data_IF_784190690082
#
_entry.id   IF_784190690082
#
_cell.length_a   1.000
_cell.length_b   1.000
_cell.length_c   1.000
_cell.angle_alpha   90.00
_cell.angle_beta   90.00
_cell.angle_gamma   90.00
#
_symmetry.space_group_name_H-M   'P 1'
#
loop_
_entity.id
_entity.type
_entity.pdbx_description
1 polymer ?
#
# COMPACT_ATOMS: atom_id res chain seq x y z
N UNK A 1 2.64 8.33 6.70
CA UNK A 1 2.65 7.30 7.78
C UNK A 1 1.53 7.51 8.49
N UNK A 2 0.55 8.94 8.61
CA UNK A 2 0.08 8.83 9.41
C UNK A 2 -1.20 7.64 9.79
N UNK A 3 -1.73 7.00 8.63
CA UNK A 3 -2.86 6.12 8.82
C UNK A 3 -2.84 4.89 9.43
N UNK A 4 -1.51 4.55 9.46
CA UNK A 4 -1.58 3.13 10.46
C UNK A 4 -1.43 3.59 11.79
N UNK A 5 -1.12 4.73 12.11
CA UNK A 5 -1.09 4.79 13.75
C UNK A 5 -2.71 5.00 14.01
N UNK A 6 -3.52 6.08 13.32
CA UNK A 6 -4.76 6.15 13.60
C UNK A 6 -5.53 4.72 13.75
N UNK A 7 -5.29 4.18 12.83
CA UNK A 7 -5.81 2.24 12.99
C UNK A 7 -5.71 1.30 13.90
N UNK A 8 -4.21 1.82 14.66
CA UNK A 8 -3.97 1.31 15.89
C UNK A 8 -4.43 1.72 16.85
N UNK A 9 -4.34 3.31 16.97
CA UNK A 9 -5.19 3.87 18.27
C UNK A 9 -6.62 3.13 18.38
N UNK A 10 -7.66 3.31 17.38
CA UNK A 10 -8.84 3.12 16.98
C UNK A 10 -8.82 1.26 17.80
N UNK A 11 -7.63 0.09 16.98
CA UNK A 11 -7.80 -1.16 17.75
C UNK A 11 -7.73 -1.33 19.43
N UNK A 12 -6.73 -0.38 19.68
CA UNK A 12 -6.93 -0.19 21.18
C UNK A 12 -7.78 -0.02 22.18
N UNK A 13 -8.76 1.06 21.41
CA UNK A 13 -9.99 1.46 22.20
C UNK A 13 -11.29 0.74 22.07
N UNK A 14 -11.33 -0.61 21.38
CA UNK A 14 -11.93 -1.27 20.80
C UNK A 14 -12.41 -2.66 22.16
N UNK A 15 -13.89 -2.99 22.74
CA UNK A 15 -13.38 -3.83 23.80
C UNK A 15 -12.64 -5.13 23.04
N UNK A 16 -12.43 -5.98 23.94
CA UNK A 16 -11.50 -7.40 23.80
C UNK A 16 -12.74 -8.18 23.25
N UNK A 17 -14.12 -8.20 24.19
CA UNK A 17 -15.13 -9.19 23.99
C UNK A 17 -15.55 -8.69 22.70
N UNK A 18 -15.79 -7.60 22.27
CA UNK A 18 -16.00 -7.53 20.76
C UNK A 18 -15.38 -8.11 19.59
N UNK A 19 -13.80 -7.24 19.72
CA UNK A 19 -12.97 -7.83 18.95
C UNK A 19 -12.99 -9.45 18.99
N UNK A 20 -13.01 -10.04 19.99
CA UNK A 20 -13.30 -11.38 19.85
C UNK A 20 -14.01 -12.56 19.01
N UNK A 21 -15.58 -11.55 19.19
CA UNK A 21 -16.86 -12.13 18.62
C UNK A 21 -17.05 -12.10 17.46
N UNK A 22 -16.63 -10.88 16.48
CA UNK A 22 -16.42 -10.56 15.20
C UNK A 22 -15.36 -11.33 14.26
N UNK A 23 -15.56 -12.22 13.49
CA UNK A 23 -14.60 -12.67 13.02
C UNK A 23 -14.33 -11.61 11.35
N UNK A 24 -15.15 -10.65 11.00
CA UNK A 24 -14.69 -9.46 10.25
C UNK A 24 -14.01 -8.43 10.98
N UNK A 25 -14.09 -8.32 12.81
CA UNK A 25 -12.88 -7.54 13.51
C UNK A 25 -11.59 -8.70 13.38
N UNK A 26 -11.67 -9.26 13.25
CA UNK A 26 -10.33 -10.57 13.47
C UNK A 26 -9.71 -10.15 12.20
N UNK A 27 -10.68 -10.16 10.80
CA UNK A 27 -9.79 -10.39 9.72
C UNK A 27 -9.05 -8.87 9.44
N UNK A 28 -9.96 -7.88 9.71
CA UNK A 28 -9.49 -6.45 9.64
C UNK A 28 -7.91 -6.43 10.68
N UNK A 29 -8.06 -6.56 12.04
CA UNK A 29 -6.84 -7.13 12.61
C UNK A 29 -5.76 -7.88 12.34
N UNK A 30 -5.80 -8.92 11.86
CA UNK A 30 -4.93 -9.79 10.90
C UNK A 30 -4.00 -8.38 9.89
N UNK A 31 -5.07 -8.19 9.03
CA UNK A 31 -5.10 -7.54 7.80
C UNK A 31 -3.97 -6.37 8.79
N UNK A 32 -3.79 -5.74 9.51
CA UNK A 32 -3.31 -4.34 9.82
C UNK A 32 -2.13 -4.88 10.54
N UNK A 33 -2.04 -6.32 11.29
CA UNK A 33 -0.95 -7.11 12.11
C UNK A 33 0.05 -7.24 10.56
N UNK A 34 -0.21 -7.90 9.44
CA UNK A 34 0.35 -7.98 8.44
C UNK A 34 0.95 -6.95 7.68
N UNK A 35 0.16 -5.77 7.45
CA UNK A 35 0.98 -4.56 7.00
C UNK A 35 2.05 -3.92 7.96
N UNK A 36 1.64 -3.99 9.06
CA UNK A 36 2.71 -3.31 10.09
C UNK A 36 3.77 -4.19 9.63
N UNK A 37 3.84 -5.66 9.83
CA UNK A 37 5.14 -6.56 10.04
C UNK A 37 5.76 -6.56 8.26
N UNK A 38 4.91 -5.61 7.67
CA UNK A 38 5.88 -5.77 5.97
C UNK A 38 5.18 -6.98 5.66
N UNK A 39 4.75 -7.79 5.95
CA UNK A 39 4.26 -9.28 5.63
C UNK A 39 3.46 -9.27 4.14
N UNK A 40 3.98 -8.53 3.03
CA UNK A 40 3.02 -8.53 1.64
C UNK A 40 2.55 -9.62 1.39
N UNK A 41 3.20 -10.88 1.13
CA UNK A 41 2.80 -12.31 1.15
C UNK A 41 1.77 -12.59 1.76
N UNK A 42 1.50 -11.44 3.07
CA UNK A 42 0.54 -12.45 4.23
C UNK A 42 -0.77 -11.04 3.72
N UNK A 43 -0.33 -10.42 3.70
CA UNK A 43 -1.25 -9.27 3.19
C UNK A 43 -2.22 -9.22 2.14
N UNK A 44 -1.41 -9.68 0.88
CA UNK A 44 -2.25 -10.38 -0.26
C UNK A 44 -3.21 -12.09 0.20
N UNK A 45 -2.18 -12.80 0.70
CA UNK A 45 -3.13 -13.96 1.23
C UNK A 45 -4.55 -13.78 2.40
N UNK A 46 -4.22 -12.84 3.53
CA UNK A 46 -5.45 -11.93 3.96
C UNK A 46 -6.48 -10.90 2.90
N UNK A 47 -6.03 -10.57 2.17
CA UNK A 47 -7.10 -10.02 1.09
C UNK A 47 -7.97 -10.87 0.52
N UNK A 48 -7.12 -12.07 -0.26
CA UNK A 48 -7.94 -12.90 -0.75
C UNK A 48 -8.61 -14.01 -0.17
N UNK A 49 -8.02 -14.63 1.14
CA UNK A 49 -8.31 -16.04 1.38
C UNK A 49 -9.45 -15.86 2.07
N UNK A 50 -9.70 -14.93 2.97
CA UNK A 50 -10.34 -14.80 3.85
C UNK A 50 -12.30 -14.17 3.48
N UNK A 51 -13.03 -15.00 4.33
CA UNK A 51 -14.23 -14.78 3.85
C UNK A 51 -14.92 -13.02 4.39
N UNK A 52 -14.69 -11.69 3.12
CA UNK A 52 -15.25 -10.64 4.01
C UNK A 52 -16.72 -10.41 3.65
N UNK A 53 -17.33 -10.11 4.41
CA UNK A 53 -18.67 -9.80 4.02
C UNK A 53 -19.12 -9.31 2.99
N UNK A 54 -20.02 -9.15 1.96
CA UNK A 54 -20.59 -8.66 0.79
C UNK A 54 -20.35 -7.35 0.81
N UNK A 55 -20.51 -6.54 1.97
CA UNK A 55 -20.58 -5.17 1.66
C UNK A 55 -19.12 -4.57 1.83
N UNK A 56 -18.37 -5.31 2.57
CA UNK A 56 -16.74 -5.18 2.74
C UNK A 56 -15.90 -5.45 1.40
N UNK A 57 -16.44 -6.34 0.57
CA UNK A 57 -15.58 -6.96 -0.70
C UNK A 57 -14.85 -5.26 -1.49
N UNK A 58 -16.32 -4.94 -1.91
CA UNK A 58 -15.74 -3.67 -3.05
C UNK A 58 -14.22 -2.81 -1.92
N UNK A 59 -14.69 -2.31 -0.85
CA UNK A 59 -13.43 -1.98 0.04
C UNK A 59 -11.67 -2.74 0.00
N UNK A 60 -12.56 -4.16 0.28
CA UNK A 60 -11.36 -4.66 0.50
C UNK A 60 -10.44 -4.68 -0.78
N UNK A 61 -10.94 -4.92 -2.13
CA UNK A 61 -10.66 -4.70 -3.19
C UNK A 61 -9.82 -3.11 -3.72
N UNK A 62 -10.62 -2.55 -3.85
CA UNK A 62 -10.06 -1.12 -3.51
C UNK A 62 -8.62 -0.65 -2.75
N UNK A 63 -9.05 -1.22 -1.69
CA UNK A 63 -7.36 -1.45 -0.91
C UNK A 63 -6.20 -2.06 -1.14
N UNK A 64 -6.46 -3.28 -1.99
CA UNK A 64 -4.95 -3.97 -2.50
C UNK A 64 -5.30 -3.59 -3.61
N UNK A 65 -5.47 -2.74 -4.16
CA UNK A 65 -5.35 -2.00 -5.70
C UNK A 65 -4.35 -1.09 -4.91
N UNK A 66 -4.80 0.18 -4.13
CA UNK A 66 -4.05 1.47 -3.55
C UNK A 66 -2.64 0.31 -2.83
N UNK A 67 -2.50 -0.72 -2.05
CA UNK A 67 -1.72 -1.15 -1.57
C UNK A 67 -0.75 -2.15 -2.30
N UNK A 68 -1.41 -2.03 -3.69
CA UNK A 68 -0.22 -2.84 -4.57
C UNK A 68 0.23 -1.30 -5.47
N UNK A 69 -0.61 -0.58 -5.79
CA UNK A 69 0.25 0.56 -6.76
C UNK A 69 1.41 1.63 -5.52
N UNK A 70 1.01 1.36 -4.27
CA UNK A 70 1.60 2.20 -3.24
C UNK A 70 3.20 1.51 -3.41
N UNK A 71 3.03 0.08 -2.97
CA UNK A 71 4.49 -0.95 -3.22
C UNK A 71 5.08 -0.79 -4.20
N UNK A 72 4.32 -0.66 -5.34
CA UNK A 72 4.93 -0.32 -7.04
C UNK A 72 6.07 0.54 -6.79
N UNK A 73 5.31 1.70 -6.48
CA UNK A 73 6.07 3.37 -6.33
C UNK A 73 6.99 3.23 -5.60
N UNK A 74 6.99 2.57 -4.68
CA UNK A 74 8.11 2.48 -3.22
C UNK A 74 8.98 1.19 -3.52
N UNK A 75 8.96 0.00 -4.14
CA UNK A 75 9.87 -0.68 -4.68
C UNK A 75 10.27 0.29 -6.00
N UNK A 76 10.02 0.64 -6.83
CA UNK A 76 9.83 1.67 -7.85
C UNK A 76 11.46 2.35 -7.94
N UNK A 77 11.35 3.22 -6.77
CA UNK A 77 11.94 4.21 -6.25
C UNK A 77 13.15 3.56 -5.21
N UNK A 78 13.31 2.47 -4.45
CA UNK A 78 14.41 1.90 -3.57
C UNK A 78 14.87 1.33 -4.50
N UNK A 79 15.12 0.49 -5.59
CA UNK A 79 15.78 -0.43 -6.20
C UNK A 79 15.82 -0.30 -7.74
N UNK A 80 17.08 -0.02 -8.13
CA UNK A 80 17.67 0.24 -9.31
C UNK A 80 17.70 -0.89 -10.13
N UNK A 81 17.66 -2.39 -9.33
CA UNK A 81 17.49 -3.91 -10.28
C UNK A 81 16.86 -4.23 -9.02
N UNK A 82 15.66 -5.50 -9.56
CA UNK A 82 15.38 -6.13 -8.44
C UNK A 82 14.83 -7.87 -9.05
N UNK A 83 15.10 -8.69 -8.64
CA UNK A 83 14.40 -9.70 -8.91
C UNK A 83 13.44 -9.86 -9.18
N UNK A 84 12.68 -11.09 -10.37
CA UNK A 84 11.25 -11.20 -10.52
C UNK A 84 10.31 -11.80 -9.41
N UNK A 85 11.05 -12.64 -8.68
CA UNK A 85 10.52 -13.24 -7.06
C UNK A 85 10.19 -12.71 -6.27
N UNK A 86 11.98 -11.44 -6.06
CA UNK A 86 11.52 -10.51 -5.03
C UNK A 86 10.34 -9.67 -5.20
N UNK A 87 10.22 -8.88 -6.38
CA UNK A 87 9.26 -8.04 -7.14
C UNK A 87 7.79 -8.76 -7.17
N UNK A 88 7.52 -9.82 -7.09
CA UNK A 88 6.35 -10.83 -7.31
C UNK A 88 5.91 -10.73 -6.15
N UNK A 89 6.88 -11.09 -5.03
CA UNK A 89 6.27 -11.08 -3.56
C UNK A 89 5.67 -9.93 -2.89
N UNK A 90 6.53 -8.84 -3.60
CA UNK A 90 5.89 -6.90 -2.79
C UNK A 90 4.55 -6.89 -3.42
N UNK A 91 4.27 -7.35 -5.02
CA UNK A 91 3.13 -6.97 -5.75
C UNK A 91 2.09 -8.13 -5.28
N UNK A 92 1.73 -9.31 -4.50
CA UNK A 92 0.95 -9.83 -4.40
C UNK A 92 1.20 -10.81 -6.21
N UNK A 93 1.67 -11.02 -7.13
CA UNK A 93 1.99 -11.93 -7.85
C UNK A 93 2.41 -13.48 -7.36
N UNK A 94 2.73 -14.29 -8.30
CA UNK A 94 3.10 -15.29 -8.23
C UNK A 94 5.01 -15.34 -8.31
N UNK A 95 5.59 -15.44 -7.13
CA UNK A 95 6.91 -15.50 -7.28
C UNK A 95 7.42 -16.56 -7.69
N UNK A 96 6.94 -17.63 -7.89
CA UNK A 96 7.20 -19.12 -8.25
C UNK A 96 7.44 -19.20 -9.59
N UNK A 97 6.21 -18.56 -10.54
CA UNK A 97 6.37 -18.18 -11.85
C UNK A 97 7.20 -17.36 -12.39
N UNK A 98 7.25 -15.77 -11.40
CA UNK A 98 7.92 -15.09 -11.71
C UNK A 98 9.58 -15.56 -11.80
N UNK A 99 9.96 -16.24 -10.38
CA UNK A 99 11.32 -17.02 -10.92
C UNK A 99 11.59 -17.61 -11.79
N UNK A 100 10.84 -18.29 -12.98
CA UNK A 100 10.75 -18.56 -13.66
C UNK A 100 10.83 -17.86 -15.13
N UNK A 101 10.49 -16.81 -14.81
CA UNK A 101 10.64 -15.67 -16.29
C UNK A 101 9.20 -15.99 -16.84
N UNK A 102 7.88 -16.17 -16.46
CA UNK A 102 6.53 -16.42 -16.79
C UNK A 102 6.52 -15.30 -17.50
N UNK A 103 6.19 -14.80 -19.00
CA UNK A 103 5.77 -14.13 -19.48
C UNK A 103 4.67 -13.26 -19.30
N UNK A 104 3.64 -13.65 -18.30
CA UNK A 104 2.22 -13.40 -18.39
C UNK A 104 2.57 -12.47 -17.30
N UNK A 105 3.63 -12.82 -15.98
CA UNK A 105 4.03 -12.37 -15.16
C UNK A 105 5.00 -11.00 -15.64
N UNK A 106 6.00 -11.11 -16.04
CA UNK A 106 7.01 -10.33 -17.11
C UNK A 106 6.41 -9.00 -17.53
N UNK A 107 5.47 -9.59 -18.23
CA UNK A 107 4.40 -8.45 -18.86
C UNK A 107 3.36 -7.62 -18.38
N UNK A 108 3.37 -7.95 -17.18
CA UNK A 108 2.74 -7.31 -15.95
C UNK A 108 3.58 -6.18 -15.47
N UNK A 109 4.97 -6.45 -15.41
CA UNK A 109 5.96 -5.40 -14.55
C UNK A 109 6.43 -4.79 -15.61
N UNK A 110 6.41 -5.19 -17.00
CA UNK A 110 6.40 -4.20 -18.37
C UNK A 110 5.31 -3.33 -18.45
N UNK A 111 4.31 -3.82 -18.78
CA UNK A 111 3.28 -2.66 -18.96
C UNK A 111 3.23 -1.55 -17.30
N UNK A 112 3.59 -1.56 -16.11
CA UNK A 112 3.88 -0.75 -15.38
C UNK A 112 5.24 0.17 -15.56
N UNK A 113 6.16 -0.13 -16.92
CA UNK A 113 6.91 0.93 -17.12
C UNK A 113 8.50 0.30 -16.78
N UNK A 114 8.56 -1.15 -16.24
CA UNK A 114 9.64 -1.58 -15.99
C UNK A 114 10.92 -2.37 -16.79
N UNK A 115 12.08 -2.50 -16.84
CA UNK A 115 12.64 -2.81 -18.27
C UNK A 115 12.90 -4.24 -18.00
N UNK A 116 12.44 -5.24 -18.52
CA UNK A 116 13.20 -6.67 -18.42
C UNK A 116 14.44 -6.68 -19.23
N UNK A 117 15.02 -7.43 -17.98
CA UNK A 117 16.86 -8.05 -18.59
C UNK A 117 16.93 -9.78 -18.87
N UNK A 118 16.28 -9.87 -19.97
CA UNK A 118 16.63 -11.67 -20.17
C UNK A 118 17.82 -12.39 -20.05
N UNK A 119 18.89 -11.52 -20.46
CA UNK A 119 20.65 -11.57 -19.82
C UNK A 119 20.58 -12.09 -18.55
N UNK A 120 20.48 -11.00 -17.59
CA UNK A 120 20.78 -11.14 -16.39
C UNK A 120 19.68 -11.40 -15.26
N UNK A 121 18.59 -12.08 -15.54
CA UNK A 121 17.02 -12.41 -15.32
C UNK A 121 16.46 -11.17 -14.10
N UNK A 122 17.00 -10.04 -14.49
CA UNK A 122 16.57 -8.47 -13.33
C UNK A 122 15.62 -7.95 -14.36
N UNK A 123 14.58 -7.22 -13.33
CA UNK A 123 13.71 -6.04 -13.43
C UNK A 123 14.41 -4.93 -13.02
N UNK A 124 14.51 -4.39 -14.26
CA UNK A 124 14.48 -2.40 -13.92
C UNK A 124 12.98 -1.74 -13.71
N UNK A 125 13.68 -1.56 -12.12
CA UNK A 125 12.01 -0.89 -11.79
C UNK A 125 12.38 0.90 -12.51
N UNK A 126 11.33 1.53 -12.88
CA UNK A 126 11.67 3.05 -13.47
C UNK A 126 10.83 3.75 -12.52
N UNK A 127 11.00 4.87 -11.83
CA UNK A 127 10.71 5.50 -10.92
C UNK A 127 9.43 6.03 -11.55
N UNK A 128 7.67 6.02 -11.27
CA UNK A 128 6.85 6.17 -11.95
C UNK A 128 6.82 7.41 -11.33
N UNK A 129 7.22 8.28 -11.86
CA UNK A 129 6.94 10.09 -12.19
C UNK A 129 5.63 9.73 -12.20
N UNK A 130 4.58 10.05 -10.76
CA UNK A 130 3.01 10.06 -10.84
C UNK A 130 3.40 11.84 -11.16
N UNK A 131 2.51 12.68 -11.90
CA UNK A 131 2.54 13.89 -11.30
C UNK A 131 2.07 14.40 -9.95
N UNK A 132 2.95 14.68 -9.44
CA UNK A 132 2.67 15.32 -8.31
C UNK A 132 1.46 15.73 -8.27
N UNK A 133 0.46 15.82 -7.79
CA UNK A 133 -0.81 16.25 -7.44
C UNK A 133 -0.30 17.11 -6.15
N UNK A 134 -0.57 18.93 -6.80
CA UNK A 134 -0.52 19.93 -6.16
C UNK A 134 -1.42 19.57 -5.33
N UNK A 135 -1.58 18.61 -4.03
CA UNK A 135 -1.74 18.79 -3.00
C UNK A 135 -1.32 19.40 -2.30
N UNK A 136 -1.43 21.84 -2.27
CA UNK A 136 -1.04 22.53 -2.26
C UNK A 136 -2.16 22.73 -1.21
N UNK A 137 -2.52 21.76 0.29
CA UNK A 137 -3.18 22.20 1.45
C UNK A 137 -2.59 23.38 1.96
N UNK A 138 -2.90 24.89 1.54
CA UNK A 138 -2.50 25.89 2.00
C UNK A 138 -2.38 26.02 3.55
N UNK A 139 -1.12 25.62 4.38
CA UNK A 139 -1.34 26.16 5.86
C UNK A 139 -0.68 27.78 5.72
N UNK A 140 -0.76 28.09 5.09
CA UNK A 140 -0.60 29.91 4.90
C UNK A 140 -1.92 30.58 4.98
N UNK A 141 -2.77 29.66 5.09
CA UNK A 141 -4.67 30.71 5.38
C UNK A 141 -4.01 30.48 6.79
N UNK A 142 -4.04 30.00 7.91
CA UNK A 142 -4.38 30.40 9.13
C UNK A 142 -2.87 31.29 9.84
N UNK A 143 -1.93 31.87 9.00
CA UNK A 143 -1.26 32.61 9.43
C UNK A 143 -1.56 33.84 9.45
N UNK A 144 -2.25 34.04 8.14
CA UNK A 144 -3.13 35.45 7.49
C UNK A 144 -4.02 35.78 8.52
N UNK A 145 -4.94 34.96 8.83
CA UNK A 145 -5.64 35.44 9.63
C UNK A 145 -5.38 35.71 11.25
N UNK A 146 -4.03 34.97 11.32
CA UNK A 146 -3.45 35.45 12.77
C UNK A 146 -2.94 36.41 12.57
N UNK A 147 -2.18 37.27 11.51
CA UNK A 147 -1.79 38.61 11.13
C UNK A 147 -2.43 39.25 11.91
N UNK A 148 -3.49 39.28 10.95
CA UNK A 148 -4.69 40.19 11.00
C UNK A 148 -5.73 40.75 12.43
N UNK A 149 -5.24 39.43 13.31
CA UNK A 149 -5.51 39.96 14.13
C UNK A 149 -4.85 40.21 15.34
N UNK A 150 -3.70 40.79 15.19
CA UNK A 150 -2.98 41.37 16.27
C UNK A 150 -2.52 42.44 16.07
N UNK A 151 -3.42 43.39 14.99
CA UNK A 151 -3.25 44.83 14.13
C UNK A 151 -4.45 45.73 14.85
N UNK A 152 -5.17 44.98 16.08
CA UNK A 152 -6.40 45.78 16.37
C UNK A 152 -6.07 46.05 18.19
N UNK A 153 -4.76 46.33 18.58
CA UNK A 153 -4.81 46.69 19.94
C UNK A 153 -3.75 48.12 19.61
N UNK A 154 -4.01 49.33 20.13
CA UNK A 154 -3.80 50.38 19.93
C UNK A 154 -4.78 51.29 20.15
#
# INVERSE_FOLDING_TARGET
>A
MLHSYEARAMTKRMPQDLAQSDATLQNCLRLLRAVWQRKYEYVYKVLRDLPWPEMLKPTVRKYELHFQEKTLKEVSRAYEAIRPDAAANYLGLDATAAKQGDPAIISKFTACGWRWDEQNGLLYPQPITTPREKTGHSSDGLSDVMALMGSHSG
#
